data_IF_551023596619
#
_entry.id   IF_551023596619
#
_cell.length_a   1.000
_cell.length_b   1.000
_cell.length_c   1.000
_cell.angle_alpha   90.00
_cell.angle_beta   90.00
_cell.angle_gamma   90.00
#
_symmetry.space_group_name_H-M   'P 1'
#
loop_
_entity.id
_entity.type
_entity.pdbx_description
1 polymer ?
#
# COMPACT_ATOMS: atom_id res chain seq x y z
N UNK A 1 -8.08 46.35 8.06
CA UNK A 1 -7.09 46.46 6.75
C UNK A 1 -8.41 46.78 5.60
N UNK A 2 -8.19 47.89 4.80
CA UNK A 2 -8.92 48.57 3.71
C UNK A 2 -8.58 47.98 2.69
N UNK A 3 -7.12 47.08 2.20
CA UNK A 3 -7.19 46.76 1.09
C UNK A 3 -6.63 45.35 1.10
N UNK A 4 -6.28 44.28 0.10
CA UNK A 4 -5.45 42.94 0.42
C UNK A 4 -5.11 42.29 -0.59
N UNK A 5 -4.96 41.32 -1.28
CA UNK A 5 -4.43 40.28 -2.19
C UNK A 5 -5.88 39.57 -1.72
N UNK A 6 -6.31 39.15 -3.47
CA UNK A 6 -7.08 38.23 -3.49
C UNK A 6 -6.57 36.66 -3.30
N UNK A 7 -7.38 35.69 -2.85
CA UNK A 7 -6.92 34.45 -2.15
C UNK A 7 -7.80 33.15 -2.80
N UNK A 8 -7.38 32.09 -2.90
CA UNK A 8 -8.42 31.17 -3.54
C UNK A 8 -9.33 30.84 -2.59
N UNK A 9 -10.31 30.33 -2.97
CA UNK A 9 -11.86 29.81 -1.83
C UNK A 9 -11.41 28.82 -0.95
N UNK A 10 -10.36 27.66 -1.15
CA UNK A 10 -10.24 26.93 -0.50
C UNK A 10 -8.87 26.93 0.48
N UNK A 11 -8.55 28.42 0.50
CA UNK A 11 -6.65 28.58 1.20
C UNK A 11 -7.79 29.38 2.56
N UNK A 12 -9.30 29.63 2.67
CA UNK A 12 -9.76 30.34 3.67
C UNK A 12 -10.66 29.62 4.44
N UNK A 13 -9.72 29.15 5.39
CA UNK A 13 -10.51 27.91 6.67
C UNK A 13 -11.60 28.71 7.87
N UNK A 14 -12.50 28.63 7.81
CA UNK A 14 -13.87 29.39 8.07
C UNK A 14 -14.43 29.20 9.44
N UNK A 15 -13.94 28.04 9.76
CA UNK A 15 -13.75 27.39 11.17
C UNK A 15 -12.12 27.15 12.16
N UNK A 16 -11.49 27.63 11.42
CA UNK A 16 -9.86 27.37 12.14
C UNK A 16 -10.07 27.87 13.63
N UNK A 17 -10.73 29.57 13.88
CA UNK A 17 -10.68 29.91 14.71
C UNK A 17 -11.44 29.46 15.89
N UNK A 18 -12.11 28.41 15.33
CA UNK A 18 -13.45 27.87 16.54
C UNK A 18 -12.35 26.81 17.47
N UNK A 19 -11.91 25.92 16.44
CA UNK A 19 -10.93 24.31 17.95
C UNK A 19 -9.42 24.99 17.83
N UNK A 20 -9.32 26.51 17.71
CA UNK A 20 -8.00 26.59 18.19
C UNK A 20 -8.63 26.74 19.41
N UNK A 21 -9.50 27.73 20.10
CA UNK A 21 -9.91 28.41 21.06
C UNK A 21 -10.45 26.83 21.96
N UNK A 22 -10.81 27.21 23.10
CA UNK A 22 -10.87 26.06 24.44
C UNK A 22 -12.58 25.39 24.25
N UNK A 23 -12.27 24.19 23.97
CA UNK A 23 -13.98 23.87 23.56
C UNK A 23 -15.08 24.11 25.20
N UNK A 24 -16.29 24.41 24.63
CA UNK A 24 -16.96 24.95 26.19
C UNK A 24 -17.10 23.62 26.86
N UNK A 25 -16.75 23.76 27.73
CA UNK A 25 -16.88 22.86 28.87
C UNK A 25 -18.29 21.82 28.96
N UNK A 26 -19.30 22.61 29.11
CA UNK A 26 -20.82 21.66 28.64
C UNK A 26 -20.80 20.98 27.72
N UNK A 27 -20.22 20.84 26.22
CA UNK A 27 -20.47 20.08 25.34
C UNK A 27 -19.88 18.91 25.51
N UNK A 28 -20.65 17.50 25.34
CA UNK A 28 -20.13 16.43 25.19
C UNK A 28 -18.72 16.05 24.57
N UNK A 29 -18.37 14.61 25.45
CA UNK A 29 -16.87 14.21 25.18
C UNK A 29 -16.36 13.89 23.58
N UNK A 30 -17.82 13.46 22.76
CA UNK A 30 -17.52 13.84 21.29
C UNK A 30 -16.92 14.79 20.82
N UNK A 31 -17.45 15.77 21.15
CA UNK A 31 -17.36 17.42 20.73
C UNK A 31 -15.76 17.53 21.08
N UNK A 32 -15.31 17.16 22.08
CA UNK A 32 -13.95 17.70 23.24
C UNK A 32 -13.57 17.30 22.20
N UNK A 33 -13.26 15.80 22.77
CA UNK A 33 -11.72 15.16 20.94
C UNK A 33 -11.88 15.26 20.04
N UNK A 34 -13.27 15.90 19.37
CA UNK A 34 -12.68 16.18 18.07
C UNK A 34 -12.07 17.70 18.14
N UNK A 35 -12.45 18.64 19.09
CA UNK A 35 -11.55 20.24 18.87
C UNK A 35 -9.85 19.24 19.27
N UNK A 36 -9.77 18.50 20.29
CA UNK A 36 -8.37 17.97 20.28
C UNK A 36 -7.97 17.45 19.07
N UNK A 37 -8.57 16.60 18.42
CA UNK A 37 -8.14 15.98 16.83
C UNK A 37 -7.95 16.90 15.66
N UNK A 38 -8.34 17.82 15.82
CA UNK A 38 -8.72 19.04 15.22
C UNK A 38 -7.42 20.16 14.98
N UNK A 39 -6.79 20.17 16.46
CA UNK A 39 -5.88 21.24 17.03
C UNK A 39 -4.79 20.34 16.94
N UNK A 40 -4.63 18.99 16.82
CA UNK A 40 -3.32 18.33 16.91
C UNK A 40 -3.16 18.18 15.44
N UNK A 41 -4.17 18.30 14.12
CA UNK A 41 -4.03 18.13 12.98
C UNK A 41 -3.69 19.41 12.50
N UNK A 42 -4.00 20.79 13.24
CA UNK A 42 -3.08 21.74 12.75
C UNK A 42 -1.65 22.34 13.49
N UNK A 43 -1.93 21.42 14.77
CA UNK A 43 -0.08 21.51 15.34
C UNK A 43 0.99 20.55 14.48
N UNK A 44 0.35 19.67 13.78
CA UNK A 44 1.29 18.98 12.91
C UNK A 44 1.19 19.06 11.72
N UNK A 45 0.50 19.93 11.12
CA UNK A 45 0.93 20.62 9.98
C UNK A 45 1.69 22.01 9.92
N UNK A 46 1.72 22.69 11.04
CA UNK A 46 2.74 23.56 11.18
C UNK A 46 4.32 23.38 11.75
N UNK A 47 4.08 21.99 12.68
CA UNK A 47 5.38 21.65 12.94
C UNK A 47 6.43 20.91 12.24
N UNK A 48 5.60 20.62 11.06
CA UNK A 48 6.27 19.56 9.35
C UNK A 48 6.19 20.78 8.78
N UNK A 49 5.71 22.43 8.31
CA UNK A 49 6.14 22.79 7.57
C UNK A 49 7.54 23.28 7.35
N UNK A 50 7.64 22.81 5.27
CA UNK A 50 9.19 23.46 5.06
C UNK A 50 8.66 24.59 4.10
N UNK A 51 9.44 25.49 4.08
CA UNK A 51 9.16 26.68 2.87
C UNK A 51 9.24 25.87 1.93
N UNK A 52 8.69 25.98 0.63
CA UNK A 52 8.40 26.07 -0.43
C UNK A 52 9.42 26.03 -1.55
N UNK A 53 9.86 24.98 -1.58
CA UNK A 53 11.51 24.78 -2.55
C UNK A 53 10.94 25.02 -4.22
N UNK A 54 11.65 26.66 -4.23
CA UNK A 54 11.92 27.20 -5.49
C UNK A 54 11.62 25.63 -6.77
N UNK A 55 10.67 25.93 -7.76
CA UNK A 55 10.95 25.03 -8.87
C UNK A 55 10.62 25.73 -9.75
N UNK A 56 10.63 25.29 -11.20
CA UNK A 56 10.19 25.43 -12.63
C UNK A 56 8.83 25.36 -12.34
N UNK A 57 8.07 26.79 -12.73
CA UNK A 57 6.95 26.60 -13.14
C UNK A 57 6.15 25.92 -14.29
N UNK A 58 5.28 25.03 -14.29
CA UNK A 58 5.03 24.30 -15.08
C UNK A 58 3.42 23.83 -15.48
N UNK A 59 3.08 24.73 -16.26
CA UNK A 59 1.55 25.27 -16.66
C UNK A 59 0.38 23.96 -17.60
N UNK A 60 0.37 22.56 -17.03
CA UNK A 60 -0.22 21.76 -17.98
C UNK A 60 -1.04 22.42 -18.46
N UNK A 61 -2.18 23.14 -18.32
CA UNK A 61 -3.36 23.49 -19.25
C UNK A 61 -2.86 24.68 -20.24
N UNK A 62 -1.85 25.31 -20.37
CA UNK A 62 -1.61 25.86 -21.24
C UNK A 62 -0.69 25.44 -22.08
N UNK A 63 0.03 24.44 -21.66
CA UNK A 63 0.55 23.31 -22.49
C UNK A 63 -0.53 22.41 -23.24
N UNK A 64 -1.45 21.83 -23.14
CA UNK A 64 -2.55 21.25 -24.05
C UNK A 64 -3.25 22.49 -24.10
N UNK A 65 -3.84 23.53 -24.19
CA UNK A 65 -4.08 24.26 -25.23
C UNK A 65 -3.45 25.27 -26.74
N UNK A 66 -2.21 24.65 -26.37
CA UNK A 66 -1.03 25.36 -27.21
C UNK A 66 -1.61 24.42 -28.38
N UNK A 67 -1.59 23.21 -27.64
CA UNK A 67 -1.70 22.14 -29.23
C UNK A 67 -3.23 22.45 -29.81
N UNK A 68 -3.25 21.53 -30.88
CA UNK A 68 -4.24 21.54 -31.56
C UNK A 68 -5.42 20.35 -31.39
N UNK A 69 -5.68 19.79 -30.36
CA UNK A 69 -6.21 18.63 -29.91
C UNK A 69 -7.14 19.41 -28.59
N UNK A 70 -7.17 20.58 -28.58
CA UNK A 70 -7.56 21.18 -27.00
C UNK A 70 -8.13 22.47 -27.38
N UNK A 71 -9.64 22.79 -27.54
CA UNK A 71 -10.13 23.57 -27.77
C UNK A 71 -10.81 24.42 -26.46
N UNK A 72 -10.94 26.07 -26.31
CA UNK A 72 -11.62 26.75 -25.29
C UNK A 72 -13.17 26.98 -25.33
N UNK A 73 -13.53 27.24 -24.48
CA UNK A 73 -15.18 27.36 -24.81
C UNK A 73 -15.54 27.67 -22.85
N UNK A 74 -16.81 28.73 -22.95
CA UNK A 74 -17.08 29.07 -21.64
C UNK A 74 -18.56 28.05 -21.74
N UNK A 75 -19.09 27.80 -20.67
CA UNK A 75 -20.02 26.64 -19.76
C UNK A 75 -20.50 26.64 -18.96
N UNK A 76 -21.65 26.33 -18.44
CA UNK A 76 -22.59 26.09 -17.24
C UNK A 76 -21.78 25.36 -16.62
N UNK A 77 -21.60 25.61 -15.25
CA UNK A 77 -20.78 24.20 -14.55
C UNK A 77 -21.63 23.00 -14.09
N UNK A 78 -23.05 23.36 -14.05
CA UNK A 78 -23.85 22.05 -14.56
C UNK A 78 -23.18 20.92 -15.59
N UNK A 79 -23.40 21.41 -16.56
CA UNK A 79 -23.30 20.85 -17.88
C UNK A 79 -21.93 20.38 -17.82
N UNK A 80 -20.83 20.91 -17.00
CA UNK A 80 -19.54 20.67 -17.46
C UNK A 80 -18.82 19.41 -16.64
N UNK A 81 -20.09 19.68 -15.62
CA UNK A 81 -19.73 18.28 -14.39
C UNK A 81 -20.71 16.92 -14.89
N UNK A 82 -22.12 17.16 -15.90
CA UNK A 82 -22.57 16.27 -16.28
C UNK A 82 -21.54 15.27 -17.44
N UNK A 83 -20.62 16.49 -18.34
CA UNK A 83 -20.23 16.07 -19.28
C UNK A 83 -18.50 15.18 -18.66
N UNK A 84 -18.35 15.38 -17.44
CA UNK A 84 -17.50 14.73 -16.79
C UNK A 84 -17.28 13.41 -16.29
N UNK A 85 -18.73 13.65 -16.07
CA UNK A 85 -19.43 12.28 -14.95
C UNK A 85 -19.60 11.08 -16.51
N UNK A 86 -20.17 11.47 -17.99
CA UNK A 86 -20.20 10.84 -19.03
C UNK A 86 -18.58 10.39 -19.42
N UNK A 87 -17.77 11.40 -19.99
CA UNK A 87 -16.65 10.92 -19.60
C UNK A 87 -15.79 9.94 -19.26
N UNK A 88 -15.97 10.41 -17.59
CA UNK A 88 -15.85 9.21 -16.80
C UNK A 88 -15.86 7.94 -16.95
N UNK A 89 -17.36 8.10 -16.93
CA UNK A 89 -18.11 6.79 -17.00
C UNK A 89 -17.48 5.37 -18.38
N UNK A 90 -17.55 6.59 -19.70
CA UNK A 90 -16.84 5.99 -20.93
C UNK A 90 -15.84 5.26 -20.61
N UNK A 91 -14.92 6.07 -20.14
CA UNK A 91 -13.03 5.71 -20.15
C UNK A 91 -13.23 4.46 -19.12
N UNK A 92 -13.73 3.92 -18.39
CA UNK A 92 -13.96 3.09 -17.61
C UNK A 92 -14.59 1.84 -18.47
N UNK A 93 -15.53 2.27 -18.65
CA UNK A 93 -16.35 1.34 -19.58
C UNK A 93 -15.68 0.90 -20.34
N UNK A 94 -14.54 1.52 -21.13
CA UNK A 94 -13.88 1.37 -22.62
C UNK A 94 -13.15 0.35 -22.03
N UNK A 95 -12.26 0.16 -20.72
CA UNK A 95 -11.10 -0.04 -19.87
C UNK A 95 -11.59 -1.71 -20.33
N UNK A 96 -13.03 -2.08 -19.31
CA UNK A 96 -13.59 -3.05 -19.37
C UNK A 96 -13.63 -3.71 -20.55
N UNK A 97 -14.05 -2.98 -21.67
CA UNK A 97 -14.85 -3.75 -22.85
C UNK A 97 -13.48 -4.42 -23.42
N UNK A 98 -12.06 -3.15 -23.94
CA UNK A 98 -10.51 -3.48 -24.20
C UNK A 98 -10.11 -4.49 -23.53
N UNK A 99 -10.44 -4.97 -22.12
CA UNK A 99 -10.15 -6.50 -21.35
C UNK A 99 -10.43 -8.12 -21.56
N UNK A 100 -11.59 -7.71 -22.16
CA UNK A 100 -13.02 -8.60 -22.86
C UNK A 100 -13.53 -9.64 -21.82
N UNK A 101 -13.63 -8.63 -20.85
CA UNK A 101 -14.63 -8.52 -19.72
C UNK A 101 -15.98 -8.33 -19.79
N UNK A 102 -16.89 -9.10 -20.74
CA UNK A 102 -18.25 -8.72 -20.92
C UNK A 102 -18.94 -9.37 -19.68
N UNK A 103 -19.08 -10.51 -19.00
CA UNK A 103 -19.60 -10.34 -17.81
C UNK A 103 -19.54 -9.26 -16.52
N UNK A 104 -18.39 -8.31 -17.15
CA UNK A 104 -18.74 -7.45 -16.00
C UNK A 104 -19.48 -5.86 -16.35
N UNK A 105 -20.33 -5.44 -15.41
CA UNK A 105 -21.31 -3.91 -16.24
C UNK A 105 -20.87 -3.23 -14.86
N UNK A 106 -20.73 -1.72 -15.60
CA UNK A 106 -21.03 -0.46 -14.71
C UNK A 106 -21.85 0.26 -14.79
N UNK A 107 -22.49 0.18 -14.19
CA UNK A 107 -23.75 0.86 -13.82
C UNK A 107 -23.24 2.57 -14.22
N UNK A 108 -24.37 3.35 -14.28
CA UNK A 108 -24.14 5.03 -14.11
C UNK A 108 -23.91 5.84 -12.96
N UNK A 109 -24.35 4.85 -11.67
CA UNK A 109 -23.53 5.36 -10.34
C UNK A 109 -21.93 5.09 -10.14
N UNK A 110 -21.19 4.06 -11.21
CA UNK A 110 -20.06 3.60 -10.77
C UNK A 110 -19.80 2.62 -9.76
N UNK A 111 -21.17 1.43 -9.87
CA UNK A 111 -20.96 0.14 -9.54
C UNK A 111 -20.38 -0.86 -10.40
N UNK A 112 -19.37 -1.68 -10.16
CA UNK A 112 -19.11 -2.75 -10.94
C UNK A 112 -19.53 -4.19 -10.63
N UNK A 113 -20.58 -4.77 -11.32
CA UNK A 113 -20.62 -5.66 -10.54
C UNK A 113 -21.04 -6.52 -11.88
N UNK A 114 -21.19 -8.19 -11.57
CA UNK A 114 -20.97 -9.02 -13.01
C UNK A 114 -22.04 -9.57 -12.81
N UNK A 115 -22.66 -9.86 -14.14
CA UNK A 115 -23.66 -10.16 -15.13
C UNK A 115 -24.33 -11.68 -14.98
N UNK A 116 -23.17 -12.29 -14.23
CA UNK A 116 -23.70 -14.15 -13.91
C UNK A 116 -22.59 -14.12 -12.68
N UNK A 117 -22.67 -15.13 -12.31
CA UNK A 117 -21.73 -16.08 -11.42
C UNK A 117 -20.63 -16.65 -12.46
N UNK A 118 -19.26 -15.75 -11.85
CA UNK A 118 -18.02 -15.92 -12.50
C UNK A 118 -17.53 -17.39 -12.06
N UNK A 119 -16.85 -17.90 -13.34
CA UNK A 119 -15.88 -18.52 -12.79
C UNK A 119 -14.73 -18.25 -12.20
N UNK A 120 -13.42 -19.27 -11.91
CA UNK A 120 -12.18 -19.16 -11.39
C UNK A 120 -11.60 -18.44 -11.93
N UNK A 121 -11.32 -18.96 -13.54
CA UNK A 121 -10.75 -17.81 -14.56
C UNK A 121 -11.47 -16.76 -14.79
N UNK A 122 -12.24 -16.50 -15.17
CA UNK A 122 -13.15 -15.03 -15.42
C UNK A 122 -13.02 -14.08 -13.85
N UNK A 123 -13.09 -14.95 -12.68
CA UNK A 123 -12.60 -13.77 -11.15
C UNK A 123 -11.09 -13.59 -11.36
N UNK A 124 -10.25 -14.05 -12.12
CA UNK A 124 -8.58 -14.23 -12.02
C UNK A 124 -8.69 -12.86 -13.00
N UNK A 125 -8.84 -13.00 -14.47
CA UNK A 125 -9.08 -12.25 -15.36
C UNK A 125 -9.38 -10.90 -14.90
N UNK A 126 -10.35 -10.46 -14.11
CA UNK A 126 -11.35 -9.55 -14.00
C UNK A 126 -10.94 -8.87 -12.76
N UNK A 127 -10.16 -9.12 -12.17
CA UNK A 127 -9.72 -8.34 -10.65
C UNK A 127 -8.73 -7.43 -11.42
N UNK A 128 -9.35 -6.11 -11.04
CA UNK A 128 -8.62 -4.57 -11.37
C UNK A 128 -8.42 -4.69 -9.70
N UNK A 129 -7.12 -3.88 -10.02
CA UNK A 129 -6.25 -3.03 -8.95
C UNK A 129 -7.02 -1.77 -8.37
N UNK A 130 -5.91 -1.32 -7.32
CA UNK A 130 -6.23 0.22 -6.68
C UNK A 130 -6.28 1.28 -7.31
N UNK A 131 -5.65 1.24 -8.82
CA UNK A 131 -5.89 2.12 -9.80
C UNK A 131 -7.22 2.19 -10.27
N UNK A 132 -7.34 1.78 -10.79
CA UNK A 132 -9.14 1.58 -11.39
C UNK A 132 -10.13 1.79 -10.57
N UNK A 133 -9.89 1.03 -9.55
CA UNK A 133 -11.51 1.03 -7.96
C UNK A 133 -11.00 2.74 -7.55
N UNK A 134 -10.09 2.83 -7.25
CA UNK A 134 -9.72 4.40 -6.56
C UNK A 134 -10.22 5.51 -7.65
N UNK A 135 -10.20 5.35 -8.77
CA UNK A 135 -10.24 6.17 -9.64
C UNK A 135 -12.42 5.96 -10.12
N UNK A 136 -12.61 4.94 -10.15
CA UNK A 136 -14.06 4.69 -9.59
C UNK A 136 -14.59 5.70 -8.99
N UNK A 137 -14.17 5.56 -7.89
CA UNK A 137 -14.55 5.94 -6.35
C UNK A 137 -14.71 7.24 -6.47
N UNK A 138 -13.35 8.32 -6.64
CA UNK A 138 -13.31 9.05 -7.37
C UNK A 138 -14.60 9.81 -7.98
N UNK A 139 -14.57 9.29 -9.19
CA UNK A 139 -15.80 9.58 -10.35
C UNK A 139 -17.22 9.82 -9.64
N UNK A 140 -17.61 8.46 -8.59
CA UNK A 140 -18.49 7.95 -8.03
C UNK A 140 -18.91 9.52 -7.16
N UNK A 141 -17.80 9.46 -5.92
CA UNK A 141 -17.80 10.70 -5.32
C UNK A 141 -18.43 12.15 -6.17
N UNK A 142 -17.63 12.70 -7.41
CA UNK A 142 -18.27 13.72 -8.21
C UNK A 142 -19.46 13.64 -8.97
N UNK A 143 -19.80 12.96 -9.02
CA UNK A 143 -21.44 11.58 -9.74
C UNK A 143 -22.34 12.34 -8.77
N UNK A 144 -22.13 11.89 -7.22
CA UNK A 144 -23.14 12.49 -6.20
C UNK A 144 -23.00 13.78 -6.04
N UNK A 145 -22.30 14.29 -6.10
CA UNK A 145 -22.23 16.06 -6.00
C UNK A 145 -22.87 16.86 -7.43
N UNK A 146 -22.72 16.65 -8.42
CA UNK A 146 -22.98 16.95 -9.57
C UNK A 146 -24.89 16.62 -9.43
N UNK A 147 -24.72 15.40 -9.24
CA UNK A 147 -26.29 14.96 -9.34
C UNK A 147 -27.10 15.45 -8.52
N UNK A 148 -26.94 16.44 -7.01
CA UNK A 148 -27.57 16.76 -6.16
C UNK A 148 -27.87 18.26 -6.36
N UNK A 149 -26.59 19.24 -7.43
CA UNK A 149 -26.62 20.34 -8.37
C UNK A 149 -27.86 19.76 -9.48
N UNK A 150 -27.73 18.91 -10.36
CA UNK A 150 -28.77 18.56 -10.92
C UNK A 150 -30.24 18.64 -10.53
N UNK A 151 -30.16 17.66 -9.05
CA UNK A 151 -31.57 17.85 -8.60
C UNK A 151 -32.55 19.28 -8.36
N UNK A 152 -31.25 20.54 -8.03
CA UNK A 152 -31.77 21.30 -7.86
C UNK A 152 -32.07 22.15 -8.71
N UNK A 153 -31.15 22.37 -9.82
CA UNK A 153 -31.86 23.24 -11.29
C UNK A 153 -32.58 22.02 -11.83
N UNK A 154 -33.17 21.64 -11.76
CA UNK A 154 -34.64 20.82 -12.13
C UNK A 154 -35.90 21.10 -10.97
N UNK A 155 -35.63 22.12 -10.19
CA UNK A 155 -36.57 22.11 -9.06
C UNK A 155 -36.86 21.06 -7.82
N UNK A 156 -36.77 19.95 -8.09
CA UNK A 156 -36.46 18.89 -7.54
C UNK A 156 -36.63 19.01 -5.80
N UNK A 157 -35.38 19.94 -5.33
CA UNK A 157 -34.89 20.20 -4.19
C UNK A 157 -34.94 22.12 -4.11
N UNK A 158 -35.13 22.44 -3.09
CA UNK A 158 -34.68 23.68 -2.20
C UNK A 158 -33.05 24.18 -2.43
N UNK A 159 -33.02 25.14 -2.74
CA UNK A 159 -31.54 25.72 -2.10
C UNK A 159 -30.83 25.11 -1.18
N UNK A 160 -31.65 25.40 0.26
CA UNK A 160 -31.61 24.81 1.99
C UNK A 160 -31.06 23.52 1.72
N UNK A 161 -31.77 22.47 0.98
CA UNK A 161 -31.90 20.89 0.66
C UNK A 161 -30.79 20.44 0.11
N UNK A 162 -30.35 21.36 -0.99
CA UNK A 162 -29.35 21.35 -1.82
C UNK A 162 -27.78 21.57 -0.88
N UNK A 163 -27.75 22.57 -0.10
CA UNK A 163 -26.54 22.87 1.03
C UNK A 163 -26.55 21.30 1.75
N UNK A 164 -27.56 21.12 2.06
CA UNK A 164 -27.63 20.11 3.36
C UNK A 164 -26.94 18.85 2.61
N UNK A 165 -27.14 18.54 1.47
CA UNK A 165 -26.95 17.38 0.24
C UNK A 165 -25.48 17.35 0.22
N UNK A 166 -25.13 18.85 -0.14
CA UNK A 166 -23.61 18.70 -0.38
C UNK A 166 -22.57 18.65 1.44
N UNK A 167 -23.54 19.16 2.04
CA UNK A 167 -22.91 18.94 4.01
C UNK A 167 -22.50 17.51 3.86
N UNK A 168 -24.24 16.80 3.91
CA UNK A 168 -24.17 15.44 3.74
C UNK A 168 -22.47 14.14 3.24
N UNK A 169 -22.83 14.91 1.80
CA UNK A 169 -22.02 13.89 0.84
C UNK A 169 -20.81 14.17 1.18
N UNK A 170 -20.22 15.34 1.94
CA UNK A 170 -18.84 15.77 2.03
C UNK A 170 -18.30 15.39 3.50
N UNK A 171 -19.24 14.93 4.50
CA UNK A 171 -19.27 14.60 5.84
C UNK A 171 -19.31 13.04 5.84
N UNK A 172 -20.13 11.76 4.93
CA UNK A 172 -20.44 10.73 4.54
C UNK A 172 -19.70 10.27 3.70
N UNK A 173 -18.50 10.53 2.98
CA UNK A 173 -18.31 9.75 1.91
C UNK A 173 -17.21 8.69 1.99
N UNK A 174 -17.08 8.05 3.44
CA UNK A 174 -16.85 6.61 3.59
C UNK A 174 -18.12 5.80 3.91
N UNK A 175 -19.19 6.03 3.61
CA UNK A 175 -20.46 5.66 3.72
C UNK A 175 -20.90 5.37 2.54
N UNK A 176 -20.86 6.73 1.54
CA UNK A 176 -21.73 6.71 -0.06
C UNK A 176 -20.34 6.57 -0.65
N UNK A 177 -19.34 6.50 -0.64
CA UNK A 177 -17.96 5.99 -1.05
C UNK A 177 -17.15 4.95 -1.07
N UNK A 178 -16.75 4.00 -1.33
CA UNK A 178 -15.96 2.86 -1.29
C UNK A 178 -14.37 3.09 -1.20
N UNK A 179 -13.68 4.35 -1.44
CA UNK A 179 -12.54 5.00 -1.34
C UNK A 179 -11.95 4.00 -0.22
N UNK A 180 -11.94 4.05 1.06
CA UNK A 180 -10.98 3.60 2.17
C UNK A 180 -10.46 2.27 1.29
N UNK A 181 -11.27 1.50 1.20
CA UNK A 181 -11.24 0.12 0.52
C UNK A 181 -9.90 0.20 -0.69
N UNK A 182 -9.85 1.10 -1.10
CA UNK A 182 -8.37 1.27 -2.09
C UNK A 182 -7.34 1.77 -2.05
N UNK A 183 -7.71 2.46 -0.77
CA UNK A 183 -6.72 3.64 -0.30
C UNK A 183 -6.81 3.64 1.07
N UNK A 184 -6.58 3.20 2.29
CA UNK A 184 -6.97 3.49 3.96
C UNK A 184 -6.52 4.78 4.25
N UNK A 185 -5.16 4.83 3.61
CA UNK A 185 -5.20 6.13 4.39
C UNK A 185 -6.14 7.29 4.12
N UNK A 186 -6.91 7.48 3.47
CA UNK A 186 -8.14 8.03 3.43
C UNK A 186 -8.75 8.28 4.57
N UNK A 187 -8.64 7.15 5.40
CA UNK A 187 -9.36 7.20 6.84
C UNK A 187 -9.43 8.53 7.85
N UNK A 188 -8.00 9.32 7.03
CA UNK A 188 -7.43 10.59 8.00
C UNK A 188 -8.87 11.49 7.38
N UNK A 189 -8.91 12.05 6.28
CA UNK A 189 -10.11 12.29 5.71
C UNK A 189 -11.04 12.15 6.79
N UNK A 190 -11.43 11.31 6.41
CA UNK A 190 -13.24 10.51 6.61
C UNK A 190 -13.14 10.99 8.16
N UNK A 191 -12.03 11.15 8.79
CA UNK A 191 -12.25 11.28 10.34
C UNK A 191 -12.00 12.76 10.91
N UNK A 192 -11.35 13.42 9.99
CA UNK A 192 -11.23 15.17 9.95
C UNK A 192 -12.98 15.43 9.70
N UNK A 193 -13.40 14.95 8.66
CA UNK A 193 -14.24 15.50 8.29
C UNK A 193 -15.59 15.25 9.25
N UNK A 194 -15.70 13.88 10.33
CA UNK A 194 -16.69 13.52 11.44
C UNK A 194 -16.44 14.67 11.96
N UNK A 195 -15.16 15.07 12.42
CA UNK A 195 -14.52 15.84 13.60
C UNK A 195 -14.92 17.59 13.48
N UNK A 196 -15.16 18.18 11.80
CA UNK A 196 -15.29 19.22 11.37
C UNK A 196 -17.03 19.02 11.92
N UNK A 197 -17.73 17.72 10.97
CA UNK A 197 -19.05 18.16 11.62
C UNK A 197 -19.46 17.76 13.08
N UNK A 198 -18.54 17.66 13.92
CA UNK A 198 -19.08 17.75 15.40
C UNK A 198 -18.56 19.33 15.64
N UNK A 199 -18.09 19.53 15.57
CA UNK A 199 -17.38 21.13 15.87
C UNK A 199 -18.58 22.11 15.18
N UNK A 200 -18.45 21.45 14.05
CA UNK A 200 -19.63 22.81 13.20
C UNK A 200 -21.52 22.68 13.80
N UNK A 201 -21.98 21.29 13.64
CA UNK A 201 -23.23 21.12 14.69
C UNK A 201 -23.42 21.40 15.81
N UNK A 202 -22.43 21.58 16.65
CA UNK A 202 -22.42 21.86 18.36
C UNK A 202 -22.82 23.40 18.22
N UNK A 203 -22.17 24.00 17.06
CA UNK A 203 -22.46 25.34 17.41
C UNK A 203 -23.49 26.10 16.36
N UNK A 204 -24.11 25.35 15.47
CA UNK A 204 -25.11 25.16 14.35
C UNK A 204 -26.46 25.03 15.14
N UNK A 205 -26.35 23.83 15.99
CA UNK A 205 -28.15 23.27 16.17
C UNK A 205 -27.65 24.10 18.03
N UNK A 206 -27.94 25.22 18.35
CA UNK A 206 -28.23 26.15 19.52
C UNK A 206 -29.62 26.61 19.27
N UNK A 207 -29.71 27.30 20.83
CA UNK A 207 -30.97 27.97 21.11
C UNK A 207 -32.36 27.43 20.44
N UNK A 208 -33.05 28.09 19.59
CA UNK A 208 -34.32 27.64 19.06
C UNK A 208 -34.07 26.32 17.77
N UNK A 209 -32.67 26.29 17.49
CA UNK A 209 -32.29 25.18 16.38
C UNK A 209 -32.44 24.16 16.81
N UNK A 210 -32.99 23.52 17.29
CA UNK A 210 -32.87 21.50 17.35
C UNK A 210 -32.07 20.93 16.56
N UNK A 211 -32.07 19.70 16.95
CA UNK A 211 -31.29 18.38 16.33
C UNK A 211 -31.98 18.01 15.21
N UNK A 212 -31.79 18.25 13.99
CA UNK A 212 -32.04 17.79 12.75
C UNK A 212 -31.45 17.36 11.25
N UNK A 213 -31.66 17.48 10.44
CA UNK A 213 -31.27 17.97 9.26
C UNK A 213 -31.94 18.99 8.63
N UNK A 214 -30.42 19.86 7.75
CA UNK A 214 -30.91 21.46 7.35
C UNK A 214 -29.40 22.27 7.86
N UNK A 215 -28.12 21.81 8.45
CA UNK A 215 -27.51 22.35 8.32
C UNK A 215 -26.42 22.65 6.96
N UNK A 216 -26.72 23.63 6.11
CA UNK A 216 -26.01 23.83 4.95
C UNK A 216 -23.95 23.89 4.79
N UNK A 217 -23.76 23.82 5.83
CA UNK A 217 -22.35 24.60 6.04
C UNK A 217 -21.26 23.44 5.62
N UNK A 218 -21.12 23.75 4.14
CA UNK A 218 -20.36 22.28 3.33
C UNK A 218 -18.92 22.56 3.40
N UNK A 219 -18.46 23.91 3.16
CA UNK A 219 -17.76 24.82 2.80
C UNK A 219 -16.22 23.94 3.99
N UNK A 220 -15.94 23.56 5.12
CA UNK A 220 -15.14 23.25 5.41
C UNK A 220 -15.06 21.62 5.09
N UNK A 221 -15.80 20.62 5.03
CA UNK A 221 -15.38 19.41 4.63
C UNK A 221 -15.08 19.34 2.89
N UNK A 222 -15.36 20.32 2.11
CA UNK A 222 -15.00 20.24 0.91
C UNK A 222 -14.11 20.38 0.08
N UNK A 223 -13.24 21.24 1.49
CA UNK A 223 -11.67 21.62 1.74
C UNK A 223 -11.19 20.68 2.22
N UNK A 224 -11.32 19.84 2.92
CA UNK A 224 -10.48 18.36 3.16
C UNK A 224 -10.15 17.62 1.93
N UNK A 225 -11.73 17.45 0.99
CA UNK A 225 -11.44 16.63 0.03
C UNK A 225 -10.94 17.01 -1.18
N UNK A 226 -10.80 18.61 -1.21
CA UNK A 226 -10.03 19.26 -2.29
C UNK A 226 -8.46 19.05 -2.11
N UNK A 227 -8.31 19.07 -0.80
CA UNK A 227 -6.97 18.90 -0.35
C UNK A 227 -6.35 17.39 -0.25
N UNK A 228 -7.21 16.21 0.07
CA UNK A 228 -6.50 15.04 -0.41
C UNK A 228 -6.54 14.82 -1.82
N UNK A 229 -7.55 15.72 -2.93
CA UNK A 229 -7.55 15.59 -4.65
C UNK A 229 -5.73 16.05 -4.98
N UNK A 230 -5.63 17.70 -4.07
CA UNK A 230 -4.26 18.06 -4.50
C UNK A 230 -2.97 16.65 -4.42
N UNK A 231 -3.17 16.15 -3.45
CA UNK A 231 -2.34 14.70 -3.43
C UNK A 231 -1.94 13.61 -3.59
N UNK A 232 -3.63 13.06 -4.25
CA UNK A 232 -3.77 12.20 -4.94
C UNK A 232 -3.92 11.98 -6.57
N UNK A 233 -4.22 13.36 -7.03
CA UNK A 233 -3.73 13.46 -8.45
C UNK A 233 -2.13 12.58 -9.11
N UNK A 234 -1.09 13.26 -8.85
CA UNK A 234 0.07 12.54 -8.68
C UNK A 234 0.22 11.18 -9.07
N UNK A 235 -0.26 10.28 -7.77
CA UNK A 235 -0.24 9.02 -7.18
C UNK A 235 -1.26 8.24 -8.82
N UNK A 236 -2.30 8.92 -8.72
CA UNK A 236 -3.34 8.24 -9.27
C UNK A 236 -2.80 8.87 -10.95
N UNK A 237 -2.25 9.45 -11.44
CA UNK A 237 -1.92 9.75 -12.94
C UNK A 237 -0.56 8.32 -13.20
N UNK A 238 0.38 8.63 -12.11
CA UNK A 238 1.54 7.47 -12.57
C UNK A 238 0.88 6.21 -12.69
N UNK A 239 -0.41 5.60 -11.59
CA UNK A 239 -1.14 4.39 -11.63
C UNK A 239 -2.04 4.19 -12.93
N UNK A 240 -2.63 5.23 -13.40
CA UNK A 240 -3.32 5.00 -14.72
C UNK A 240 -2.43 5.26 -15.31
N UNK A 241 -1.41 5.49 -15.58
CA UNK A 241 -0.41 5.56 -17.25
C UNK A 241 0.35 4.62 -16.91
N UNK A 242 0.59 3.75 -16.02
CA UNK A 242 1.38 2.37 -15.86
C UNK A 242 0.37 1.45 -16.01
N UNK A 243 -0.88 1.51 -15.68
CA UNK A 243 -2.20 0.70 -15.89
C UNK A 243 -2.29 0.62 -17.56
N UNK A 244 -2.48 1.65 -18.53
CA UNK A 244 -3.16 2.19 -19.94
C UNK A 244 -1.60 1.28 -20.70
N UNK A 245 -0.25 2.24 -19.96
CA UNK A 245 0.98 1.02 -20.64
C UNK A 245 1.04 -0.16 -20.44
N UNK A 246 0.76 -0.77 -20.06
CA UNK A 246 0.61 -2.48 -19.53
C UNK A 246 -0.06 -2.74 -20.12
N UNK A 247 -1.70 -1.81 -20.47
CA UNK A 247 -2.65 -2.19 -21.47
C UNK A 247 -2.01 -2.53 -22.86
N UNK A 248 -1.65 -1.51 -23.10
CA UNK A 248 -1.29 -1.03 -24.48
C UNK A 248 -0.18 -1.59 -25.42
N UNK A 249 1.08 -1.36 -24.03
CA UNK A 249 2.67 -2.34 -24.45
C UNK A 249 2.35 -3.41 -24.25
N UNK A 250 1.69 -3.89 -23.21
CA UNK A 250 1.54 -5.44 -22.61
C UNK A 250 2.83 -5.27 -21.54
N UNK A 251 3.03 -6.57 -21.13
CA UNK A 251 4.02 -6.69 -19.70
C UNK A 251 5.42 -7.25 -20.30
N UNK A 252 6.36 -6.43 -20.05
CA UNK A 252 7.98 -6.92 -19.84
C UNK A 252 8.02 -8.19 -18.79
N UNK A 253 8.23 -9.49 -19.30
CA UNK A 253 8.46 -10.76 -18.33
C UNK A 253 9.92 -10.80 -17.63
N UNK A 254 11.01 -9.46 -18.09
CA UNK A 254 12.50 -10.04 -17.55
C UNK A 254 12.64 -8.51 -17.56
N UNK A 255 11.57 -7.50 -17.84
CA UNK A 255 12.51 -6.11 -18.11
C UNK A 255 12.91 -5.47 -16.72
N UNK A 256 12.50 -6.14 -15.26
CA UNK A 256 13.24 -5.68 -14.08
C UNK A 256 13.75 -6.52 -13.08
N UNK A 257 14.77 -6.54 -12.72
CA UNK A 257 15.42 -7.66 -11.85
C UNK A 257 13.98 -7.62 -10.50
N UNK A 258 13.83 -8.88 -10.05
CA UNK A 258 13.19 -9.23 -9.15
C UNK A 258 14.02 -8.85 -7.93
N UNK A 259 13.59 -7.80 -6.80
CA UNK A 259 14.24 -7.51 -5.24
C UNK A 259 14.17 -9.04 -4.56
N UNK A 260 15.16 -9.25 -4.12
CA UNK A 260 14.89 -10.36 -2.84
C UNK A 260 14.36 -9.94 -1.30
N UNK A 261 13.11 -10.31 -1.67
CA UNK A 261 12.11 -9.83 -0.58
C UNK A 261 12.34 -11.11 0.58
N UNK A 262 11.70 -10.68 1.97
CA UNK A 262 11.65 -12.28 3.08
C UNK A 262 11.58 -13.77 2.71
N UNK A 263 10.31 -13.59 1.56
CA UNK A 263 10.18 -15.29 1.33
C UNK A 263 11.42 -16.04 0.24
N UNK A 264 12.15 -15.20 -0.17
CA UNK A 264 13.16 -15.68 -1.03
C UNK A 264 15.05 -15.83 -0.82
N UNK A 265 14.76 -15.08 0.40
CA UNK A 265 16.20 -14.85 1.20
C UNK A 265 16.79 -16.61 1.23
N UNK A 266 16.17 -17.47 1.92
CA UNK A 266 16.51 -18.50 1.89
C UNK A 266 17.30 -19.24 1.00
N UNK A 267 16.33 -19.14 -0.72
CA UNK A 267 16.31 -19.76 -1.71
C UNK A 267 17.53 -19.05 -2.32
N UNK A 268 17.29 -17.73 -2.04
CA UNK A 268 18.88 -17.05 -2.93
C UNK A 268 20.20 -17.67 -1.92
N UNK A 269 19.98 -17.24 -0.68
CA UNK A 269 21.44 -17.64 -0.42
C UNK A 269 22.08 -19.18 -0.91
N UNK A 270 20.51 -19.93 -0.97
CA UNK A 270 21.28 -21.35 -0.95
C UNK A 270 21.67 -21.20 -3.09
N UNK A 271 21.13 -20.19 -3.84
CA UNK A 271 21.62 -20.24 -4.91
C UNK A 271 23.05 -19.44 -5.29
N UNK A 272 23.26 -18.66 -4.75
CA UNK A 272 24.39 -18.04 -4.44
C UNK A 272 25.67 -18.96 -3.57
N UNK A 273 25.45 -19.85 -2.79
CA UNK A 273 26.36 -20.41 -2.74
C UNK A 273 26.32 -21.84 -3.06
N UNK A 274 25.50 -22.39 -3.90
CA UNK A 274 25.85 -22.79 -5.39
C UNK A 274 26.68 -22.15 -6.19
N UNK A 275 26.16 -21.40 -6.84
CA UNK A 275 27.22 -19.86 -7.82
C UNK A 275 28.97 -20.11 -7.14
N UNK A 276 28.78 -19.57 -5.76
CA UNK A 276 30.14 -19.65 -5.10
C UNK A 276 31.22 -20.87 -5.28
N UNK A 277 30.35 -22.01 -4.96
CA UNK A 277 31.24 -23.67 -4.64
C UNK A 277 31.66 -23.94 -6.64
N UNK A 278 30.45 -23.41 -7.35
CA UNK A 278 30.72 -23.65 -8.54
C UNK A 278 32.26 -23.17 -9.41
N UNK A 279 32.07 -21.97 -9.21
CA UNK A 279 33.12 -21.11 -8.99
C UNK A 279 34.56 -21.77 -8.61
N UNK A 280 34.76 -21.70 -7.52
CA UNK A 280 35.58 -22.85 -6.99
C UNK A 280 36.27 -23.96 -7.11
N UNK A 281 35.16 -24.66 -7.58
CA UNK A 281 35.39 -26.05 -7.99
C UNK A 281 35.65 -26.02 -10.08
N UNK A 282 35.67 -24.98 -10.49
CA UNK A 282 36.12 -24.90 -11.63
C UNK A 282 37.53 -24.42 -11.67
N UNK A 283 37.93 -23.45 -10.87
CA UNK A 283 39.58 -22.90 -10.45
C UNK A 283 40.50 -23.86 -9.81
N UNK A 284 39.94 -24.97 -9.32
CA UNK A 284 40.16 -26.20 -8.52
C UNK A 284 40.45 -27.16 -9.43
N UNK A 285 40.22 -26.94 -10.80
CA UNK A 285 39.62 -28.40 -11.72
C UNK A 285 41.04 -28.08 -12.72
N UNK A 286 42.04 -29.14 -12.97
CA UNK A 286 42.84 -29.53 -14.10
C UNK A 286 42.13 -29.12 -15.34
N UNK A 287 43.04 -28.58 -16.43
CA UNK A 287 42.53 -28.16 -17.80
C UNK A 287 42.20 -30.12 -18.54
N UNK A 288 40.86 -30.23 -18.79
CA UNK A 288 40.85 -31.23 -19.90
C UNK A 288 39.57 -31.79 -18.74
N UNK A 289 39.05 -31.77 -17.11
CA UNK A 289 38.21 -32.56 -16.42
C UNK A 289 36.76 -31.86 -15.86
N UNK A 290 36.39 -30.68 -16.70
CA UNK A 290 36.05 -29.21 -15.82
C UNK A 290 34.40 -29.08 -15.59
N UNK A 291 33.78 -29.88 -16.94
CA UNK A 291 32.30 -29.83 -16.90
C UNK A 291 31.36 -31.20 -16.27
N UNK A 292 32.33 -32.18 -16.47
CA UNK A 292 31.26 -33.62 -15.80
C UNK A 292 30.92 -33.48 -14.36
N UNK A 293 31.62 -33.25 -13.46
CA UNK A 293 32.17 -33.42 -12.46
C UNK A 293 31.26 -32.38 -11.06
N UNK A 294 31.25 -31.51 -11.46
CA UNK A 294 30.62 -30.28 -10.87
C UNK A 294 29.37 -30.52 -10.22
N UNK A 295 28.59 -31.24 -11.12
CA UNK A 295 27.05 -31.44 -10.73
C UNK A 295 26.97 -32.78 -9.29
N UNK A 296 27.89 -33.44 -9.48
CA UNK A 296 28.34 -34.69 -8.36
C UNK A 296 29.35 -34.06 -7.20
N UNK A 297 29.80 -33.17 -7.59
CA UNK A 297 30.35 -32.13 -6.35
C UNK A 297 29.37 -31.37 -5.17
N UNK A 298 28.24 -30.85 -6.27
CA UNK A 298 27.29 -30.10 -5.88
C UNK A 298 26.23 -31.24 -4.58
N UNK A 299 26.01 -32.18 -4.96
CA UNK A 299 25.42 -33.55 -4.40
C UNK A 299 25.85 -34.09 -3.12
N UNK A 300 27.60 -34.10 -2.95
CA UNK A 300 28.23 -34.01 -1.95
C UNK A 300 28.39 -32.98 -1.16
N UNK A 301 28.11 -31.83 -1.36
CA UNK A 301 27.47 -30.49 -0.55
C UNK A 301 25.98 -30.59 -0.08
N UNK A 302 25.62 -31.21 -0.85
CA UNK A 302 24.44 -31.04 -0.30
C UNK A 302 23.24 -32.25 0.82
N UNK A 303 24.84 -33.53 0.62
CA UNK A 303 24.67 -34.48 1.68
C UNK A 303 25.45 -34.46 2.92
N UNK A 304 26.59 -33.17 2.81
CA UNK A 304 27.53 -32.97 4.02
C UNK A 304 26.45 -32.06 4.85
N UNK A 305 25.73 -31.21 3.85
CA UNK A 305 24.82 -30.24 5.04
C UNK A 305 23.87 -31.30 5.69
N UNK A 306 23.08 -32.21 4.91
CA UNK A 306 22.52 -33.18 5.12
C UNK A 306 23.08 -33.89 7.28
N UNK A 307 24.24 -34.13 6.55
CA UNK A 307 25.10 -35.23 7.80
C UNK A 307 24.91 -34.41 8.96
N UNK A 308 25.75 -32.98 8.20
CA UNK A 308 25.72 -31.87 9.80
C UNK A 308 24.74 -31.59 10.49
N UNK A 309 23.52 -31.16 9.77
CA UNK A 309 22.11 -30.91 10.44
C UNK A 309 21.59 -32.67 11.48
N UNK A 310 22.34 -33.22 11.18
CA UNK A 310 21.58 -34.81 11.59
C UNK A 310 22.74 -35.36 12.54
N UNK A 311 24.06 -34.65 12.77
CA UNK A 311 24.93 -34.87 13.52
C UNK A 311 25.84 -36.18 13.52
N UNK A 312 25.95 -36.57 11.81
CA UNK A 312 26.59 -37.63 11.40
C UNK A 312 27.95 -37.44 10.64
N UNK A 313 28.44 -37.95 11.27
CA UNK A 313 30.02 -37.78 10.48
C UNK A 313 29.74 -38.11 9.09
N UNK A 314 30.53 -36.87 8.58
CA UNK A 314 30.60 -36.97 7.04
C UNK A 314 32.22 -37.46 6.16
N UNK A 315 32.21 -38.91 5.84
CA UNK A 315 33.46 -39.14 5.04
C UNK A 315 33.44 -39.93 3.66
N UNK A 316 33.80 -39.29 3.03
CA UNK A 316 33.76 -40.15 1.42
C UNK A 316 34.85 -40.82 1.33
N UNK A 317 34.91 -42.50 1.13
CA UNK A 317 35.99 -43.16 0.64
C UNK A 317 36.28 -42.67 -0.68
N UNK A 318 37.50 -42.13 -1.33
CA UNK A 318 38.35 -41.65 -2.31
C UNK A 318 37.72 -40.57 -2.85
N UNK A 319 37.17 -39.48 -2.13
CA UNK A 319 36.75 -38.44 -1.95
C UNK A 319 38.18 -37.38 -2.36
N UNK A 320 38.81 -37.02 -2.99
CA UNK A 320 39.90 -35.85 -3.21
C UNK A 320 39.87 -34.78 -2.19
N UNK A 321 41.09 -34.56 -1.16
CA UNK A 321 41.18 -33.82 -0.14
C UNK A 321 40.85 -32.33 -0.22
N UNK A 322 41.45 -31.92 -1.64
CA UNK A 322 41.11 -30.75 -1.88
C UNK A 322 39.75 -30.36 -2.41
N UNK A 323 38.68 -31.19 -2.67
CA UNK A 323 37.43 -31.07 -2.80
C UNK A 323 36.42 -31.43 -1.26
N UNK A 324 37.10 -32.42 -0.46
CA UNK A 324 36.56 -32.08 0.62
C UNK A 324 36.92 -31.23 1.85
N UNK A 325 37.85 -30.78 1.62
CA UNK A 325 38.05 -29.53 2.47
C UNK A 325 37.36 -28.14 2.28
N UNK A 326 37.52 -28.13 0.63
CA UNK A 326 36.07 -27.01 0.06
C UNK A 326 34.80 -27.28 1.10
N UNK A 327 34.03 -28.70 0.77
CA UNK A 327 32.60 -28.71 1.03
C UNK A 327 32.81 -28.51 2.35
N UNK A 328 33.74 -28.79 3.36
CA UNK A 328 33.79 -28.70 4.97
C UNK A 328 33.40 -27.02 4.76
N UNK A 329 34.50 -26.52 4.27
CA UNK A 329 34.68 -24.71 4.30
C UNK A 329 32.93 -24.15 3.71
N UNK A 330 32.43 -24.66 3.13
CA UNK A 330 31.47 -23.92 2.56
C UNK A 330 29.87 -24.57 4.13
N UNK A 331 29.88 -25.83 4.13
CA UNK A 331 28.81 -26.62 4.93
C UNK A 331 29.47 -25.45 6.43
N UNK A 332 30.43 -25.13 6.78
CA UNK A 332 30.87 -24.56 8.05
C UNK A 332 30.78 -23.03 7.58
N UNK A 333 30.46 -22.45 6.47
CA UNK A 333 29.88 -21.16 6.36
C UNK A 333 28.05 -20.74 6.55
N UNK A 334 27.83 -22.23 6.34
CA UNK A 334 26.24 -22.66 5.83
C UNK A 334 25.75 -22.67 7.33
N UNK A 335 26.87 -23.41 8.13
CA UNK A 335 25.96 -23.47 9.74
C UNK A 335 26.47 -22.54 10.56
N UNK A 336 26.97 -21.39 10.03
CA UNK A 336 27.27 -20.62 10.99
C UNK A 336 26.21 -19.60 10.82
N UNK A 337 25.92 -19.26 9.11
CA UNK A 337 24.76 -18.47 9.21
C UNK A 337 23.63 -18.89 9.81
N UNK A 338 23.07 -20.30 9.28
CA UNK A 338 22.24 -21.26 9.96
C UNK A 338 22.05 -20.71 11.68
N UNK A 339 23.16 -21.12 12.05
CA UNK A 339 22.90 -20.99 13.69
C UNK A 339 22.78 -19.30 14.10
N UNK A 340 23.60 -17.96 13.66
CA UNK A 340 23.06 -16.82 13.44
C UNK A 340 21.76 -16.61 13.54
N UNK A 341 21.45 -16.75 12.01
CA UNK A 341 19.47 -16.74 12.07
C UNK A 341 18.87 -17.15 13.50
N UNK A 342 19.23 -18.93 13.84
CA UNK A 342 18.35 -19.36 14.48
C UNK A 342 18.27 -18.29 16.27
N UNK A 343 20.08 -17.94 16.44
CA UNK A 343 20.03 -16.63 17.74
C UNK A 343 18.70 -15.82 17.70
N UNK A 344 19.02 -15.31 16.38
CA UNK A 344 18.45 -13.74 16.18
C UNK A 344 17.05 -14.30 16.12
N UNK A 345 16.55 -14.94 15.13
CA UNK A 345 15.28 -15.04 15.65
C UNK A 345 14.17 -15.80 16.93
N UNK A 346 15.29 -16.34 17.66
CA UNK A 346 14.83 -16.81 18.88
C UNK A 346 14.76 -15.18 20.02
N UNK A 347 15.98 -14.30 20.17
CA UNK A 347 15.52 -13.21 20.98
C UNK A 347 14.38 -12.51 20.02
N UNK A 348 14.36 -12.36 18.67
CA UNK A 348 12.98 -11.75 18.39
C UNK A 348 11.39 -12.29 19.15
N UNK A 349 11.49 -13.62 19.28
CA UNK A 349 10.13 -14.64 19.30
C UNK A 349 10.65 -13.88 21.15
N UNK A 350 11.75 -13.99 21.33
CA UNK A 350 11.88 -14.13 23.67
C UNK A 350 10.99 -12.71 23.77
N UNK A 351 11.57 -11.36 23.20
CA UNK A 351 11.28 -9.90 23.05
C UNK A 351 9.44 -9.73 22.70
N UNK A 352 9.07 -10.50 22.38
CA UNK A 352 7.33 -10.62 21.88
C UNK A 352 7.27 -9.79 20.63
N UNK A 353 8.71 -9.46 19.50
CA UNK A 353 8.65 -8.63 18.05
C UNK A 353 8.17 -9.59 16.86
N UNK A 354 7.37 -8.75 16.07
CA UNK A 354 6.07 -8.92 15.52
C UNK A 354 7.22 -10.56 14.18
N UNK A 355 7.18 -11.53 14.59
CA UNK A 355 7.29 -12.72 13.96
C UNK A 355 6.62 -13.77 13.70
N UNK A 356 6.62 -14.22 11.73
CA UNK A 356 5.32 -14.92 11.01
C UNK A 356 5.40 -16.35 12.23
N UNK A 357 4.25 -17.30 12.41
CA UNK A 357 4.21 -18.06 12.38
C UNK A 357 4.80 -19.40 11.90
N UNK A 358 5.41 -19.28 10.47
CA UNK A 358 6.50 -20.36 10.21
C UNK A 358 7.92 -20.18 10.76
N UNK A 359 8.12 -18.49 11.00
CA UNK A 359 9.56 -18.68 11.29
C UNK A 359 9.58 -19.37 13.00
N UNK A 360 8.28 -19.16 13.67
CA UNK A 360 8.24 -19.36 15.03
C UNK A 360 8.49 -20.97 14.95
N UNK A 361 7.68 -22.31 13.52
CA UNK A 361 8.20 -23.62 13.55
C UNK A 361 9.28 -23.47 13.13
N UNK A 362 9.59 -23.13 12.68
CA UNK A 362 10.95 -23.22 11.79
C UNK A 362 12.15 -22.83 12.84
N UNK A 363 11.89 -21.68 13.71
CA UNK A 363 13.31 -21.27 14.94
C UNK A 363 13.22 -23.20 15.95
N UNK A 364 11.92 -23.06 16.27
CA UNK A 364 12.02 -24.67 16.96
C UNK A 364 12.72 -25.04 16.51
N UNK A 365 12.06 -26.28 15.65
CA UNK A 365 12.91 -27.17 14.63
C UNK A 365 15.06 -27.13 14.76
N UNK A 366 15.12 -25.52 14.43
CA UNK A 366 16.63 -24.98 14.56
C UNK A 366 17.23 -25.34 15.81
N UNK A 367 16.46 -24.67 17.02
CA UNK A 367 17.12 -24.57 17.98
C UNK A 367 17.18 -26.80 18.92
N UNK A 368 15.92 -26.92 18.45
CA UNK A 368 15.47 -28.47 19.10
C UNK A 368 17.27 -29.15 18.26
N UNK A 369 17.52 -29.26 17.47
CA UNK A 369 18.70 -29.65 16.33
C UNK A 369 20.01 -29.07 16.99
N UNK A 370 20.13 -28.02 17.27
CA UNK A 370 21.15 -27.33 18.14
C UNK A 370 21.61 -28.10 19.37
N UNK A 371 20.31 -27.89 20.15
CA UNK A 371 20.28 -28.65 21.62
C UNK A 371 20.66 -30.27 21.36
N UNK A 372 20.36 -30.98 20.22
CA UNK A 372 20.72 -32.59 20.02
C UNK A 372 21.76 -32.65 19.94
N UNK A 373 22.40 -31.87 18.95
CA UNK A 373 24.07 -31.65 18.60
C UNK A 373 24.75 -31.21 20.07
N UNK A 374 24.40 -30.88 20.85
CA UNK A 374 25.25 -30.20 22.08
C UNK A 374 24.88 -31.30 23.05
N UNK A 375 23.93 -31.97 23.29
CA UNK A 375 23.84 -32.87 23.97
C UNK A 375 24.69 -34.21 23.79
N UNK A 376 24.53 -34.46 22.23
CA UNK A 376 25.48 -35.58 22.11
C UNK A 376 27.02 -35.60 22.06
N UNK A 377 27.38 -34.82 21.61
CA UNK A 377 29.12 -34.11 22.40
C UNK A 377 29.12 -34.47 23.51
N UNK A 378 28.01 -33.73 24.96
CA UNK A 378 28.21 -33.97 25.91
C UNK A 378 28.19 -35.14 26.66
N UNK A 379 27.56 -36.05 25.73
CA UNK A 379 27.34 -38.09 25.69
C UNK A 379 28.72 -38.51 25.78
N UNK A 380 29.01 -38.08 24.40
CA UNK A 380 30.76 -38.29 23.90
C UNK A 380 32.16 -38.42 25.19
N UNK A 381 31.69 -36.68 25.33
CA UNK A 381 32.92 -35.93 26.33
C UNK A 381 33.06 -36.64 27.23
N UNK A 382 31.98 -37.36 28.18
CA UNK A 382 31.64 -37.70 29.43
C UNK A 382 32.01 -39.88 29.56
N UNK A 383 31.82 -39.91 28.42
CA UNK A 383 32.30 -41.66 28.02
C UNK A 383 34.47 -41.16 27.89
N UNK A 384 34.95 -40.49 27.02
CA UNK A 384 36.03 -40.14 26.76
C UNK A 384 36.86 -39.33 27.70
N UNK A 385 35.96 -39.13 28.39
CA UNK A 385 36.69 -38.41 30.13
C UNK A 385 36.81 -39.65 31.27
N UNK A 386 35.94 -40.67 31.60
CA UNK A 386 35.89 -41.62 31.96
C UNK A 386 36.63 -42.74 31.60
N UNK A 387 37.28 -42.51 30.53
CA UNK A 387 37.90 -43.73 30.13
C UNK A 387 39.31 -43.09 29.89
N UNK A 388 39.43 -41.85 30.55
CA UNK A 388 40.84 -41.67 30.75
C UNK A 388 41.58 -41.36 32.55
N UNK A 389 40.51 -41.11 32.85
CA UNK A 389 40.73 -41.67 34.44
C UNK A 389 40.76 -43.40 34.74
#
# INVERSE_FOLDING_TARGET
MRSGRTRRAEDIPLVSEWYKEHCPPAYPVKVRVSYQKLLKCYVLNELHHRPPKAQKKKHLFRSLQATKFFQTTELDWAEAGLQVCKQGYNMLNLLIHRKNLNYLHLDYNFNLKPVKTLTTKERKKSRFGNAFHLCREILRLTKLVVDANIQFRLGNVDAFQLADGLQYIFSHVGQLTGMYRYKYRLMRQIRMCKDLKHLIYYRFNTGPVGKGPGCGFWAPMWRVWLFFLRGIVPLLERWLGNLLARQFEGRHSKGVAKTVTKQRVESHFDLELRAAVMHDVLDAMPEGIKQNKARTILQHLSEAWRCWKANIPWKVPGLPVPIENMILRYVKSKADWWTNVAHYNRERIRRGATVDKTVCRKNLGRLTRLWLKAEQERQHNYLKDVAQT
#
